data_IF_335002261169
#
_entry.id   IF_335002261169
#
_cell.length_a   1.000
_cell.length_b   1.000
_cell.length_c   1.000
_cell.angle_alpha   90.00
_cell.angle_beta   90.00
_cell.angle_gamma   90.00
#
_symmetry.space_group_name_H-M   'P 1'
#
loop_
_entity.id
_entity.type
_entity.pdbx_description
1 polymer ?
#
# COMPACT_ATOMS: atom_id res chain seq x y z
N UNK A 1 64.93 -23.14 42.33
CA UNK A 1 65.23 -21.56 42.47
C UNK A 1 65.00 -20.74 41.65
N UNK A 2 64.06 -20.35 41.19
CA UNK A 2 63.74 -18.72 41.09
C UNK A 2 64.78 -18.42 39.56
N UNK A 3 64.14 -17.59 38.88
CA UNK A 3 63.40 -15.88 38.78
C UNK A 3 62.61 -15.52 37.49
N UNK A 4 61.55 -14.94 37.14
CA UNK A 4 61.58 -14.09 35.89
C UNK A 4 61.21 -14.55 34.69
N UNK A 5 60.48 -13.65 33.80
CA UNK A 5 59.40 -12.76 33.74
C UNK A 5 58.34 -12.65 32.45
N UNK A 6 57.26 -12.91 32.42
CA UNK A 6 56.38 -11.75 31.55
C UNK A 6 56.88 -11.24 30.61
N UNK A 7 56.04 -11.38 29.94
CA UNK A 7 54.97 -10.23 28.54
C UNK A 7 56.01 -10.60 27.36
N UNK A 8 55.29 -11.15 26.02
CA UNK A 8 55.00 -10.11 25.00
C UNK A 8 53.49 -10.32 24.44
N UNK A 9 52.83 -9.92 24.38
CA UNK A 9 51.38 -9.52 23.61
C UNK A 9 51.92 -9.02 21.87
N UNK A 10 51.20 -8.85 21.35
CA UNK A 10 51.55 -8.60 20.11
C UNK A 10 50.61 -9.30 18.92
N UNK A 11 49.00 -9.55 19.04
CA UNK A 11 47.94 -9.83 18.14
C UNK A 11 47.49 -8.63 17.66
N UNK A 12 48.15 -7.96 16.10
CA UNK A 12 47.65 -7.00 16.01
C UNK A 12 45.84 -6.99 15.50
N UNK A 13 45.33 -6.86 16.15
CA UNK A 13 43.71 -6.73 16.09
C UNK A 13 43.53 -5.65 14.60
N UNK A 14 43.31 -5.91 13.68
CA UNK A 14 43.09 -5.05 12.74
C UNK A 14 41.76 -4.66 12.26
N UNK A 15 41.24 -4.06 13.26
CA UNK A 15 39.60 -3.38 13.02
C UNK A 15 39.50 -2.75 11.84
N UNK A 16 38.82 -3.92 10.90
CA UNK A 16 38.10 -3.34 9.64
C UNK A 16 37.11 -2.15 10.52
N UNK A 17 37.73 -1.55 9.58
CA UNK A 17 36.34 0.39 9.49
C UNK A 17 35.71 0.29 8.81
N UNK A 18 34.57 -0.56 8.75
CA UNK A 18 33.87 -0.17 7.10
C UNK A 18 33.35 1.13 7.37
N UNK A 19 33.46 1.69 6.09
CA UNK A 19 33.34 3.13 6.06
C UNK A 19 31.68 3.89 6.16
N UNK A 20 31.39 4.53 7.33
CA UNK A 20 30.59 5.23 7.85
C UNK A 20 30.29 6.22 6.72
N UNK A 21 30.99 6.18 5.65
CA UNK A 21 30.93 7.57 4.65
C UNK A 21 29.64 7.26 3.76
N UNK A 22 29.43 6.19 3.86
CA UNK A 22 27.84 5.83 2.80
C UNK A 22 26.54 6.25 3.44
N UNK A 23 26.35 6.52 4.57
CA UNK A 23 25.00 7.24 4.89
C UNK A 23 25.20 8.38 4.68
N UNK A 24 25.94 9.33 4.93
CA UNK A 24 26.52 11.07 4.72
C UNK A 24 26.21 11.14 3.45
N UNK A 25 26.24 10.87 2.35
CA UNK A 25 26.41 10.94 1.30
C UNK A 25 25.06 10.99 0.62
N UNK A 26 24.48 9.57 1.14
CA UNK A 26 22.60 9.98 0.49
C UNK A 26 21.87 11.24 1.09
N UNK A 27 21.87 11.28 2.39
CA UNK A 27 21.32 12.14 2.72
C UNK A 27 21.47 13.78 2.18
N UNK A 28 22.83 14.27 1.75
CA UNK A 28 23.20 14.96 1.41
C UNK A 28 22.47 15.25 -0.41
N UNK A 29 22.74 13.96 -0.91
CA UNK A 29 22.25 13.75 -2.09
C UNK A 29 20.45 14.21 -2.73
N UNK A 30 19.90 14.26 -1.57
CA UNK A 30 18.50 14.14 -1.24
C UNK A 30 17.66 15.96 -1.32
N UNK A 31 17.23 16.26 -2.10
CA UNK A 31 16.65 17.75 -2.18
C UNK A 31 14.95 17.57 -1.62
N UNK A 32 14.74 18.47 -1.03
CA UNK A 32 12.97 18.40 -0.75
C UNK A 32 12.48 18.82 -1.84
N UNK A 33 11.82 18.18 -2.61
CA UNK A 33 11.10 18.73 -3.73
C UNK A 33 9.32 19.45 -3.05
N UNK A 34 8.93 18.39 -2.37
CA UNK A 34 7.21 18.74 -2.13
C UNK A 34 7.17 17.60 -0.90
N UNK A 35 6.48 18.22 0.29
CA UNK A 35 5.49 17.66 1.55
C UNK A 35 4.66 17.81 1.75
N UNK A 36 3.72 16.65 1.72
CA UNK A 36 2.04 16.83 2.30
C UNK A 36 2.11 16.07 3.23
N UNK A 37 1.51 17.55 4.49
CA UNK A 37 0.80 16.70 5.56
C UNK A 37 -0.56 16.53 6.08
N UNK A 38 -1.01 15.25 6.27
CA UNK A 38 -2.61 15.11 6.55
C UNK A 38 -2.26 14.30 8.02
N UNK A 39 -4.01 14.63 8.49
CA UNK A 39 -3.82 14.23 9.94
C UNK A 39 -5.37 13.76 9.97
N UNK A 40 -5.57 12.51 10.29
CA UNK A 40 -6.40 11.76 10.94
C UNK A 40 -6.84 11.28 12.01
N UNK A 41 -7.73 10.84 12.61
CA UNK A 41 -8.33 10.29 13.88
C UNK A 41 -8.98 8.49 13.67
N UNK A 42 -9.23 8.57 12.33
CA UNK A 42 -9.70 7.54 12.27
C UNK A 42 -8.67 6.96 10.84
N UNK A 43 -8.12 5.37 10.82
CA UNK A 43 -7.62 5.13 9.63
C UNK A 43 -8.16 3.99 9.07
N UNK A 44 -8.33 3.53 8.43
CA UNK A 44 -9.40 2.46 7.55
C UNK A 44 -8.19 1.08 7.44
N UNK A 45 -8.21 -0.14 8.12
CA UNK A 45 -7.70 -0.91 7.35
C UNK A 45 -8.39 -2.00 6.81
N UNK A 46 -7.85 -1.98 5.30
CA UNK A 46 -8.41 -2.28 3.85
C UNK A 46 -7.86 -3.78 4.10
N UNK A 47 -6.80 -3.87 4.77
CA UNK A 47 -6.78 -5.55 4.45
C UNK A 47 -8.01 -6.94 4.95
N UNK A 48 -7.90 -7.55 3.91
CA UNK A 48 -9.32 -8.14 3.72
C UNK A 48 -9.20 -9.79 4.03
N UNK A 49 -8.27 -9.60 4.63
CA UNK A 49 -7.20 -11.19 5.69
C UNK A 49 -7.70 -10.93 6.90
N UNK A 50 -8.41 -9.54 7.15
CA UNK A 50 -8.60 -8.96 8.69
C UNK A 50 -9.85 -8.95 9.25
N UNK A 51 -10.28 -8.21 7.94
CA UNK A 51 -12.19 -7.88 8.02
C UNK A 51 -12.91 -8.28 6.45
N UNK A 52 -13.97 -8.00 7.51
CA UNK A 52 -15.02 -7.93 5.77
C UNK A 52 -15.17 -6.15 5.21
N UNK A 53 -14.35 -6.04 4.58
CA UNK A 53 -14.55 -4.37 4.12
C UNK A 53 -15.97 -3.71 3.86
N UNK A 54 -17.13 -4.23 3.63
CA UNK A 54 -18.60 -4.12 4.11
C UNK A 54 -18.98 -3.98 4.87
N UNK A 55 -18.73 -5.05 5.76
CA UNK A 55 -19.97 -5.33 6.93
C UNK A 55 -18.92 -5.84 8.28
N UNK A 56 -17.98 -5.79 8.21
CA UNK A 56 -17.27 -6.06 9.82
C UNK A 56 -16.10 -5.18 9.33
N UNK A 57 -15.72 -3.64 9.64
CA UNK A 57 -14.35 -3.10 9.11
C UNK A 57 -13.45 -3.00 10.09
N UNK A 58 -12.45 -3.47 9.78
CA UNK A 58 -11.24 -2.96 11.12
C UNK A 58 -10.59 -1.45 10.84
N UNK A 59 -10.78 -1.12 11.76
CA UNK A 59 -10.19 0.71 11.94
C UNK A 59 -9.08 0.68 12.44
N UNK A 60 -7.93 1.57 12.15
CA UNK A 60 -6.90 2.09 13.85
C UNK A 60 -8.04 2.95 14.44
N UNK A 61 -7.91 3.52 15.38
CA UNK A 61 -8.25 5.12 15.80
C UNK A 61 -7.45 5.60 16.78
N UNK A 62 -7.10 6.52 16.66
CA UNK A 62 -6.04 7.26 17.53
C UNK A 62 -6.72 7.64 18.47
N UNK A 63 -6.40 7.33 19.68
CA UNK A 63 -6.97 7.56 21.07
C UNK A 63 -7.24 9.00 21.23
N UNK A 64 -8.39 9.49 22.37
CA UNK A 64 -8.18 11.09 23.32
C UNK A 64 -7.00 11.42 23.06
N UNK A 65 -5.99 10.93 23.31
CA UNK A 65 -4.53 11.85 23.44
C UNK A 65 -3.46 12.16 21.86
N UNK A 66 -3.62 11.20 20.98
CA UNK A 66 -3.44 10.95 19.79
C UNK A 66 -3.95 11.56 18.65
N UNK A 67 -3.56 11.71 17.53
CA UNK A 67 -3.23 11.69 15.86
C UNK A 67 -3.17 11.07 15.21
N UNK A 68 -3.52 10.27 14.10
CA UNK A 68 -2.61 9.76 13.02
C UNK A 68 -2.57 11.29 12.28
N UNK A 69 -0.95 11.24 12.02
CA UNK A 69 0.24 11.68 10.69
C UNK A 69 0.14 11.29 9.41
N UNK A 70 -0.10 11.26 8.40
CA UNK A 70 0.16 11.22 7.16
C UNK A 70 1.31 11.84 6.36
N UNK A 71 2.46 11.50 5.61
CA UNK A 71 3.04 12.10 5.49
C UNK A 71 3.65 11.84 3.76
N UNK A 72 3.16 12.49 3.27
CA UNK A 72 4.06 12.27 1.60
C UNK A 72 5.22 13.09 1.51
N UNK A 73 6.42 12.72 1.27
CA UNK A 73 7.59 13.44 1.04
C UNK A 73 8.23 13.11 -0.43
N UNK A 74 8.57 13.84 -1.66
CA UNK A 74 9.47 13.45 -2.49
C UNK A 74 10.29 14.26 -2.82
N UNK A 75 11.61 13.44 -3.19
CA UNK A 75 12.66 14.14 -3.26
C UNK A 75 12.90 14.30 -4.49
N UNK A 76 13.98 15.20 -5.16
CA UNK A 76 14.61 15.51 -6.12
C UNK A 76 16.46 14.62 -5.40
N UNK A 77 17.02 13.78 -6.37
CA UNK A 77 18.18 13.23 -6.00
C UNK A 77 19.17 13.67 -7.00
N UNK A 78 20.38 14.09 -6.55
CA UNK A 78 21.69 14.43 -6.94
C UNK A 78 22.37 13.07 -7.44
N UNK A 79 22.41 12.62 -8.18
CA UNK A 79 22.78 11.23 -9.08
C UNK A 79 23.80 11.88 -9.32
N UNK A 80 25.01 11.14 -9.65
CA UNK A 80 26.37 11.27 -10.07
C UNK A 80 26.97 9.96 -10.53
N UNK A 81 27.83 9.91 -11.20
CA UNK A 81 28.83 8.47 -11.27
C UNK A 81 29.18 7.85 -10.10
N UNK A 82 29.16 8.30 -8.60
CA UNK A 82 29.43 7.91 -7.82
C UNK A 82 28.45 6.98 -6.72
N UNK A 83 27.12 8.36 -7.51
CA UNK A 83 25.91 7.44 -6.44
C UNK A 83 25.29 6.65 -7.76
N UNK A 84 25.03 5.51 -7.30
CA UNK A 84 23.95 4.83 -8.01
C UNK A 84 23.01 4.04 -7.42
N UNK A 85 22.87 4.22 -5.99
CA UNK A 85 21.36 4.13 -5.14
C UNK A 85 21.55 5.29 -4.08
N UNK A 86 20.33 5.27 -3.59
CA UNK A 86 19.75 5.73 -1.87
C UNK A 86 18.81 4.33 -1.56
N UNK A 87 19.19 3.96 -0.64
CA UNK A 87 18.56 3.10 0.51
C UNK A 87 18.95 3.40 1.79
N UNK A 88 18.16 4.13 3.06
CA UNK A 88 17.75 4.29 4.11
C UNK A 88 16.52 3.32 4.56
N UNK A 89 17.43 2.83 5.64
CA UNK A 89 16.40 1.96 6.25
C UNK A 89 15.02 2.49 6.76
N UNK A 90 14.12 2.12 7.03
CA UNK A 90 12.89 2.63 7.66
C UNK A 90 13.13 2.88 9.06
N UNK A 91 14.03 1.93 9.92
CA UNK A 91 14.74 2.38 11.36
C UNK A 91 15.27 3.46 11.02
N UNK A 92 15.53 4.56 10.45
CA UNK A 92 16.53 5.44 10.18
C UNK A 92 15.84 6.52 9.87
N UNK A 93 14.35 6.45 10.06
CA UNK A 93 13.36 7.25 9.60
C UNK A 93 12.30 7.65 10.85
N UNK A 94 12.40 8.78 11.27
CA UNK A 94 11.65 9.38 12.63
C UNK A 94 10.57 10.81 12.43
N UNK A 95 10.21 10.72 13.11
CA UNK A 95 9.59 12.36 13.47
C UNK A 95 9.17 12.58 15.15
N UNK A 96 10.29 13.76 15.30
CA UNK A 96 10.55 14.03 16.03
C UNK A 96 9.44 15.51 16.91
N UNK A 97 9.26 15.19 18.20
CA UNK A 97 8.14 16.21 18.47
C UNK A 97 9.01 17.07 19.36
N UNK A 98 8.56 18.54 19.73
CA UNK A 98 9.42 19.17 20.25
C UNK A 98 8.77 19.13 21.78
N UNK A 99 7.57 18.60 21.97
CA UNK A 99 7.48 18.18 23.72
C UNK A 99 8.32 16.57 23.72
N UNK A 100 8.64 15.87 23.17
CA UNK A 100 8.92 14.62 23.64
C UNK A 100 11.07 14.48 23.28
N UNK A 101 11.72 13.65 23.99
CA UNK A 101 12.53 13.62 23.60
C UNK A 101 13.35 12.53 22.47
N UNK A 102 12.50 11.84 22.53
CA UNK A 102 12.91 10.58 21.67
C UNK A 102 12.19 10.61 20.61
N UNK A 103 12.40 10.16 18.87
CA UNK A 103 11.61 10.14 17.70
C UNK A 103 11.16 9.07 17.83
N UNK A 104 9.92 9.15 17.06
CA UNK A 104 8.75 8.51 16.81
C UNK A 104 8.84 7.74 15.72
N UNK A 105 9.01 6.53 15.43
CA UNK A 105 9.34 6.13 14.29
C UNK A 105 7.85 6.08 13.50
N UNK A 106 7.84 5.49 12.01
CA UNK A 106 6.67 5.39 11.52
C UNK A 106 5.93 3.92 11.70
N UNK A 107 4.44 3.71 12.18
CA UNK A 107 4.32 2.48 12.43
C UNK A 107 3.11 1.89 11.05
N UNK A 108 3.29 2.48 9.96
CA UNK A 108 2.63 2.03 8.85
C UNK A 108 3.41 3.24 7.85
N UNK A 109 2.30 3.06 6.75
CA UNK A 109 2.97 3.12 5.23
C UNK A 109 1.03 3.20 4.24
N UNK A 110 1.15 4.26 3.67
CA UNK A 110 0.02 3.95 2.44
C UNK A 110 0.75 3.41 0.92
N UNK A 111 0.83 2.13 1.10
CA UNK A 111 1.32 1.69 -0.55
C UNK A 111 0.09 1.76 -1.71
N UNK A 112 -0.67 1.52 -1.78
CA UNK A 112 -1.99 2.31 -2.73
C UNK A 112 -2.89 3.53 -1.85
N UNK A 113 -3.07 4.48 -2.19
CA UNK A 113 -3.78 5.26 -1.41
C UNK A 113 -5.38 4.99 -2.09
N UNK A 114 -6.11 4.74 -0.23
CA UNK A 114 -5.84 4.93 0.70
C UNK A 114 -5.92 4.17 1.83
N UNK A 115 -4.73 2.87 1.62
CA UNK A 115 -4.62 1.50 2.08
C UNK A 115 -3.52 2.00 3.14
N UNK A 116 -4.28 1.77 4.13
CA UNK A 116 -2.41 1.65 5.43
C UNK A 116 -2.27 0.23 5.84
N UNK A 117 -1.03 0.09 5.52
CA UNK A 117 -0.22 -1.22 5.92
C UNK A 117 0.39 -1.13 7.23
N UNK A 118 0.93 -2.23 7.90
CA UNK A 118 1.25 -1.77 9.01
C UNK A 118 3.19 -2.28 8.75
N UNK A 119 3.94 -1.18 9.09
CA UNK A 119 5.46 -1.20 8.94
C UNK A 119 5.53 0.06 8.21
N UNK A 120 6.61 0.51 8.71
CA UNK A 120 7.45 1.84 8.08
C UNK A 120 8.24 1.37 6.72
N UNK A 121 8.08 2.48 5.53
CA UNK A 121 8.48 2.64 4.50
C UNK A 121 10.49 2.73 4.52
N UNK A 122 11.22 2.35 3.50
CA UNK A 122 12.75 2.68 3.48
C UNK A 122 12.55 3.59 2.31
N UNK A 123 13.47 4.43 2.35
CA UNK A 123 13.71 5.34 1.54
C UNK A 123 14.25 4.41 0.14
N UNK A 124 14.42 4.20 -0.84
CA UNK A 124 15.13 3.38 -1.88
C UNK A 124 14.68 4.18 -3.09
N UNK A 125 15.76 4.86 -4.31
CA UNK A 125 15.66 5.25 -5.47
C UNK A 125 17.00 4.46 -6.12
N UNK A 126 16.86 4.58 -7.58
CA UNK A 126 18.39 4.14 -7.95
C UNK A 126 18.09 5.22 -9.42
N UNK A 127 19.70 5.09 -9.79
CA UNK A 127 19.94 5.68 -11.10
C UNK A 127 18.92 5.37 -11.88
N UNK A 128 18.37 6.26 -12.65
CA UNK A 128 18.22 5.85 -14.34
C UNK A 128 19.13 5.17 -15.20
N UNK A 129 18.86 4.35 -15.78
CA UNK A 129 19.73 3.86 -17.13
C UNK A 129 20.07 4.71 -17.44
N UNK A 130 19.50 5.52 -18.23
CA UNK A 130 19.81 6.75 -19.38
C UNK A 130 20.13 8.28 -18.67
N UNK A 131 20.82 7.84 -17.06
CA UNK A 131 21.13 9.10 -16.87
C UNK A 131 22.62 9.56 -17.60
N UNK A 132 22.58 10.80 -17.73
CA UNK A 132 21.80 12.22 -17.06
C UNK A 132 20.53 12.46 -18.20
N UNK A 133 20.27 12.22 -18.91
CA UNK A 133 18.80 12.27 -19.49
C UNK A 133 17.88 12.02 -19.26
N UNK A 134 17.90 11.05 -18.13
CA UNK A 134 16.88 11.24 -17.25
C UNK A 134 17.31 11.21 -15.71
N UNK A 135 16.05 11.77 -15.31
CA UNK A 135 15.91 11.62 -13.14
C UNK A 135 14.97 11.22 -12.71
N UNK A 136 15.13 10.37 -11.89
CA UNK A 136 14.24 9.63 -11.15
C UNK A 136 14.60 10.54 -9.71
N UNK A 137 13.47 10.51 -8.87
CA UNK A 137 13.35 10.94 -7.69
C UNK A 137 13.34 9.71 -6.27
N UNK A 138 13.29 10.03 -5.15
CA UNK A 138 12.71 9.63 -3.94
C UNK A 138 11.75 10.17 -3.49
N UNK A 139 11.03 8.49 -3.17
CA UNK A 139 9.60 9.36 -2.27
C UNK A 139 9.36 8.36 -0.85
N UNK A 140 8.80 9.03 -0.03
CA UNK A 140 8.16 8.68 1.21
C UNK A 140 6.41 8.90 1.43
N UNK A 141 5.75 7.86 1.92
CA UNK A 141 4.72 7.91 2.58
C UNK A 141 4.65 6.76 3.86
N UNK A 142 4.35 7.86 4.98
CA UNK A 142 4.86 7.04 6.62
C UNK A 142 3.19 7.93 7.17
N UNK A 143 3.18 6.69 7.96
CA UNK A 143 2.12 7.11 9.10
C UNK A 143 2.90 6.98 10.20
N UNK A 144 2.41 8.15 11.18
CA UNK A 144 3.11 8.20 12.76
C UNK A 144 1.51 8.49 13.20
N UNK A 145 1.95 8.21 14.97
CA UNK A 145 1.24 8.84 16.09
C UNK A 145 2.11 10.18 16.29
N UNK A 146 0.91 10.82 16.75
CA UNK A 146 1.78 12.12 17.30
C UNK A 146 0.28 12.38 18.17
N UNK A 147 1.16 13.26 19.32
CA UNK A 147 0.52 14.15 20.53
C UNK A 147 -0.15 14.80 19.58
N UNK A 148 -2.03 14.78 20.03
CA UNK A 148 -2.87 15.89 19.54
C UNK A 148 -2.96 17.34 19.43
N UNK A 149 -2.07 17.69 20.33
CA UNK A 149 -1.64 18.59 21.09
C UNK A 149 -0.36 19.47 19.98
N UNK A 150 0.77 18.43 19.61
CA UNK A 150 1.65 18.86 18.87
C UNK A 150 1.19 19.54 17.57
N UNK A 151 1.76 21.08 17.36
CA UNK A 151 1.45 21.69 16.04
C UNK A 151 2.92 21.78 15.00
N UNK A 152 3.72 21.08 15.63
CA UNK A 152 5.32 21.10 14.79
C UNK A 152 6.09 20.09 15.09
N UNK A 153 6.85 19.20 14.00
CA UNK A 153 7.74 18.12 14.29
C UNK A 153 8.75 18.62 13.35
N UNK A 154 9.74 17.78 13.49
CA UNK A 154 11.18 17.39 12.59
C UNK A 154 10.79 16.24 11.92
N UNK A 155 10.60 16.06 10.95
CA UNK A 155 11.14 14.30 10.02
C UNK A 155 12.61 14.77 9.89
N UNK A 156 13.22 13.52 10.68
CA UNK A 156 14.79 12.95 10.74
C UNK A 156 14.90 11.75 10.02
N UNK A 157 15.66 12.04 8.98
CA UNK A 157 16.46 10.80 7.54
C UNK A 157 17.68 10.75 8.04
N UNK A 158 18.27 9.28 8.17
CA UNK A 158 19.38 8.97 8.46
C UNK A 158 20.08 9.05 9.88
N UNK A 159 21.13 9.04 10.17
CA UNK A 159 21.60 8.63 11.85
C UNK A 159 22.51 9.85 11.85
N UNK A 160 22.89 10.45 13.05
CA UNK A 160 23.82 11.31 13.69
C UNK A 160 23.65 12.83 13.36
N UNK A 161 24.89 13.03 13.15
CA UNK A 161 25.22 14.89 12.88
C UNK A 161 24.34 15.14 11.09
N UNK A 162 24.14 14.21 10.59
CA UNK A 162 24.50 14.01 9.39
C UNK A 162 22.78 13.91 8.85
N UNK A 163 22.05 13.34 9.50
CA UNK A 163 20.59 13.42 9.35
C UNK A 163 19.66 14.28 8.62
N UNK A 164 19.28 14.30 7.55
CA UNK A 164 18.42 15.23 6.56
C UNK A 164 17.11 15.45 8.29
N UNK A 165 16.92 16.73 8.17
CA UNK A 165 16.17 17.49 9.35
C UNK A 165 15.47 18.21 8.48
N UNK A 166 13.62 17.66 8.20
CA UNK A 166 13.09 18.74 7.69
C UNK A 166 11.66 18.98 8.83
N UNK A 167 11.82 20.74 8.50
CA UNK A 167 10.49 20.68 9.81
C UNK A 167 8.80 20.31 8.98
N UNK A 168 8.28 20.17 10.28
CA UNK A 168 6.54 19.54 9.18
C UNK A 168 5.88 20.23 9.97
N UNK A 169 5.19 21.06 9.45
CA UNK A 169 3.96 21.54 10.20
C UNK A 169 2.94 20.66 10.16
N UNK A 170 2.36 20.66 11.47
CA UNK A 170 1.51 19.33 11.96
C UNK A 170 0.18 20.46 12.19
N UNK A 171 0.21 21.93 12.09
CA UNK A 171 -1.47 22.71 12.29
C UNK A 171 -2.08 22.36 11.07
N UNK A 172 -2.20 21.03 10.88
CA UNK A 172 -3.76 21.12 9.77
C UNK A 172 -4.15 20.24 10.56
N UNK A 173 -5.75 20.75 9.84
CA UNK A 173 -7.30 20.45 10.55
C UNK A 173 -7.48 18.71 10.24
N UNK A 174 -7.89 17.63 11.03
CA UNK A 174 -8.48 16.61 11.02
C UNK A 174 -9.14 16.48 9.60
N UNK A 175 -8.59 15.05 8.92
CA UNK A 175 -10.22 15.21 8.06
C UNK A 175 -9.77 13.58 7.63
N UNK A 176 -10.88 13.25 7.25
CA UNK A 176 -11.48 11.50 6.94
C UNK A 176 -10.33 11.34 5.55
N UNK A 177 -9.80 10.45 5.92
CA UNK A 177 -9.36 9.54 4.61
C UNK A 177 -10.41 9.35 3.66
N UNK A 178 -10.06 9.22 2.36
CA UNK A 178 -11.16 9.42 0.97
C UNK A 178 -11.50 7.78 1.26
N UNK A 179 -12.68 7.82 0.66
CA UNK A 179 -13.16 6.33 0.05
C UNK A 179 -12.27 5.94 -0.78
N UNK A 180 -12.17 4.59 -0.68
CA UNK A 180 -11.32 3.72 -2.44
C UNK A 180 -12.47 3.84 -3.11
N UNK A 181 -13.36 3.83 -3.09
CA UNK A 181 -14.15 4.06 -4.66
C UNK A 181 -14.32 5.06 -4.98
N UNK A 182 -13.86 6.23 -4.52
CA UNK A 182 -13.63 7.85 -5.20
C UNK A 182 -12.65 8.53 -6.39
N UNK A 183 -11.84 6.99 -6.19
CA UNK A 183 -10.37 6.70 -7.63
C UNK A 183 -11.03 6.25 -8.71
N UNK A 184 -12.50 5.69 -8.53
CA UNK A 184 -12.86 4.64 -9.67
C UNK A 184 -14.15 5.01 -10.22
N UNK A 185 -14.60 4.63 -11.37
CA UNK A 185 -15.94 4.43 -11.97
C UNK A 185 -16.38 2.95 -11.64
N UNK A 186 -17.11 2.44 -10.99
CA UNK A 186 -17.46 0.96 -10.99
C UNK A 186 -18.95 0.62 -11.20
N UNK A 187 -19.19 -0.11 -12.04
CA UNK A 187 -20.46 -0.08 -12.53
C UNK A 187 -20.72 -1.99 -12.66
N UNK A 188 -21.87 -2.67 -12.41
CA UNK A 188 -22.29 -3.73 -12.21
C UNK A 188 -23.15 -3.74 -13.76
N UNK A 189 -22.52 -5.27 -14.47
CA UNK A 189 -23.09 -5.06 -15.84
C UNK A 189 -23.86 -6.20 -15.62
N UNK A 190 -24.17 -7.41 -14.68
CA UNK A 190 -24.86 -8.49 -15.05
C UNK A 190 -24.55 -9.29 -13.53
N UNK A 191 -25.52 -9.89 -13.00
CA UNK A 191 -25.98 -10.80 -12.23
C UNK A 191 -26.35 -12.61 -12.82
N UNK A 192 -25.96 -13.73 -12.50
CA UNK A 192 -26.02 -14.87 -12.74
C UNK A 192 -26.16 -15.96 -12.16
N UNK A 193 -26.50 -17.06 -12.22
CA UNK A 193 -26.08 -17.78 -11.21
C UNK A 193 -25.78 -19.61 -12.22
N UNK A 194 -24.79 -20.10 -11.60
CA UNK A 194 -24.14 -21.01 -12.64
C UNK A 194 -23.97 -22.44 -11.44
N UNK A 195 -24.46 -23.80 -12.19
CA UNK A 195 -23.98 -24.59 -11.39
C UNK A 195 -22.40 -25.54 -11.39
N UNK A 196 -21.93 -25.24 -12.08
CA UNK A 196 -20.65 -25.53 -12.41
C UNK A 196 -19.44 -24.44 -13.41
N UNK A 197 -18.79 -24.40 -12.88
CA UNK A 197 -17.51 -23.18 -13.49
C UNK A 197 -16.20 -24.21 -13.97
N UNK A 198 -16.79 -24.25 -15.20
CA UNK A 198 -14.82 -24.84 -15.71
C UNK A 198 -13.80 -24.15 -15.48
N UNK A 199 -12.50 -24.37 -15.44
CA UNK A 199 -11.52 -24.00 -15.20
C UNK A 199 -10.09 -24.79 -15.89
N UNK A 200 -8.87 -24.08 -15.64
CA UNK A 200 -7.68 -24.56 -15.94
C UNK A 200 -7.08 -24.46 -14.93
N UNK A 201 -5.71 -25.05 -14.83
CA UNK A 201 -4.79 -25.01 -13.94
C UNK A 201 -3.46 -25.46 -15.27
N UNK A 202 -2.78 -23.99 -15.42
CA UNK A 202 -1.41 -24.32 -15.97
C UNK A 202 0.23 -24.55 -15.19
N UNK A 203 -0.03 -25.75 -15.02
CA UNK A 203 1.12 -26.56 -14.84
C UNK A 203 2.80 -26.44 -15.46
N UNK A 204 3.49 -25.86 -15.60
CA UNK A 204 4.77 -25.95 -16.52
C UNK A 204 4.26 -25.42 -18.14
N UNK A 205 4.22 -26.73 -19.37
CA UNK A 205 3.60 -26.32 -20.47
C UNK A 205 2.42 -27.32 -20.65
N UNK A 206 1.52 -28.07 -19.64
CA UNK A 206 0.59 -28.59 -20.11
C UNK A 206 -0.78 -28.04 -18.47
N UNK A 207 -1.58 -28.25 -19.33
CA UNK A 207 -3.30 -27.11 -18.95
C UNK A 207 -3.77 -28.62 -18.57
N UNK A 208 -4.18 -28.17 -17.17
CA UNK A 208 -4.96 -29.34 -16.52
C UNK A 208 -6.48 -29.08 -16.24
N UNK A 209 -7.49 -29.49 -16.98
CA UNK A 209 -8.98 -29.17 -17.19
C UNK A 209 -8.85 -29.38 -15.51
N UNK A 210 -10.11 -28.28 -15.21
CA UNK A 210 -10.39 -28.29 -13.85
C UNK A 210 -12.26 -28.00 -13.61
N UNK A 211 -12.83 -28.00 -12.70
CA UNK A 211 -14.43 -27.55 -12.60
C UNK A 211 -14.30 -27.30 -10.82
N UNK A 212 -15.30 -26.21 -10.74
CA UNK A 212 -16.09 -26.33 -9.65
C UNK A 212 -17.48 -26.41 -9.79
N UNK A 213 -17.80 -27.40 -8.67
CA UNK A 213 -19.27 -26.78 -8.52
C UNK A 213 -19.33 -27.25 -6.82
N UNK A 214 -20.49 -26.15 -6.17
CA UNK A 214 -20.62 -26.31 -4.92
C UNK A 214 -21.71 -27.52 -4.30
N UNK A 215 -21.17 -27.54 -3.40
CA UNK A 215 -21.69 -28.91 -2.45
C UNK A 215 -22.76 -28.25 -2.05
N UNK A 216 -22.39 -27.13 -1.47
CA UNK A 216 -23.40 -26.13 -0.68
C UNK A 216 -23.98 -25.08 -1.41
N UNK A 217 -25.33 -24.03 -1.49
CA UNK A 217 -25.68 -22.91 -1.79
C UNK A 217 -25.31 -23.12 -3.53
N UNK A 218 -25.22 -22.09 -4.20
CA UNK A 218 -24.79 -21.95 -5.71
C UNK A 218 -24.16 -20.61 -6.11
N UNK A 219 -23.00 -20.78 -6.90
CA UNK A 219 -22.55 -19.90 -7.29
C UNK A 219 -22.68 -18.76 -8.34
N UNK A 220 -22.95 -17.60 -7.70
CA UNK A 220 -23.14 -16.17 -8.24
C UNK A 220 -22.14 -15.72 -9.14
N UNK A 221 -22.46 -15.60 -10.38
CA UNK A 221 -21.54 -14.85 -11.14
C UNK A 221 -22.03 -13.48 -11.41
N UNK A 222 -20.83 -12.43 -11.20
CA UNK A 222 -21.40 -10.92 -11.38
C UNK A 222 -20.08 -10.41 -12.36
N UNK A 223 -20.72 -9.77 -13.14
CA UNK A 223 -19.91 -8.57 -14.17
C UNK A 223 -19.61 -7.41 -13.68
N UNK A 224 -18.46 -6.87 -13.62
CA UNK A 224 -18.72 -5.23 -13.01
C UNK A 224 -17.79 -5.21 -14.45
N UNK A 225 -17.82 -3.73 -14.56
CA UNK A 225 -16.76 -2.63 -15.46
C UNK A 225 -16.49 -1.65 -14.16
N UNK A 226 -14.95 -1.52 -14.26
CA UNK A 226 -14.35 -0.42 -13.53
C UNK A 226 -13.66 0.20 -14.43
N UNK A 227 -12.96 1.62 -13.92
CA UNK A 227 -12.34 2.87 -14.84
C UNK A 227 -11.65 3.41 -13.85
N UNK A 228 -10.53 3.52 -13.78
CA UNK A 228 -9.75 4.30 -12.71
C UNK A 228 -9.72 6.16 -13.32
N UNK A 229 -9.75 6.70 -12.42
CA UNK A 229 -9.82 8.18 -12.54
C UNK A 229 -8.10 8.94 -12.56
N UNK A 230 -7.77 8.19 -11.39
CA UNK A 230 -5.93 9.01 -10.70
C UNK A 230 -5.42 7.33 -10.20
N UNK A 231 -4.23 7.80 -10.91
CA UNK A 231 -3.19 6.64 -9.84
C UNK A 231 -3.18 6.68 -8.78
N UNK A 232 -3.35 5.54 -7.60
CA UNK A 232 -3.67 5.19 -6.67
C UNK A 232 -1.91 4.55 -5.75
N UNK A 233 -1.12 4.05 -7.00
CA UNK A 233 0.39 4.02 -6.72
C UNK A 233 0.82 5.42 -6.34
N UNK A 234 1.88 5.16 -5.13
CA UNK A 234 2.62 6.30 -4.64
C UNK A 234 4.19 6.74 -5.38
N UNK A 235 4.10 5.56 -6.02
CA UNK A 235 6.12 5.74 -6.00
C UNK A 235 6.14 6.22 -7.49
N UNK A 236 4.94 6.58 -8.09
CA UNK A 236 4.67 6.57 -9.92
C UNK A 236 5.92 8.07 -10.14
N UNK A 237 6.06 7.84 -11.23
CA UNK A 237 6.14 8.95 -12.49
C UNK A 237 5.04 10.17 -12.64
N UNK A 238 5.31 11.47 -12.49
CA UNK A 238 4.60 11.95 -13.26
C UNK A 238 4.02 11.84 -14.84
N UNK A 239 2.41 11.44 -14.73
CA UNK A 239 1.89 11.19 -15.84
C UNK A 239 2.07 9.71 -16.58
N UNK A 240 2.62 9.11 -15.46
CA UNK A 240 2.51 7.41 -15.66
C UNK A 240 1.29 6.64 -14.34
N UNK A 241 0.66 6.96 -14.21
CA UNK A 241 -0.82 5.95 -13.79
C UNK A 241 -0.61 4.65 -13.52
N UNK A 242 -0.94 4.20 -12.26
CA UNK A 242 -1.10 2.33 -12.05
C UNK A 242 -1.70 3.02 -10.84
N UNK A 243 -2.81 1.87 -11.13
CA UNK A 243 -3.79 1.42 -9.83
C UNK A 243 -3.90 -0.08 -9.87
N UNK A 244 -3.92 -0.61 -8.60
CA UNK A 244 -4.14 -1.82 -7.98
C UNK A 244 -5.12 -1.74 -7.15
N UNK A 245 -5.92 -3.66 -7.42
CA UNK A 245 -7.14 -3.75 -7.08
C UNK A 245 -6.89 -4.91 -6.71
N UNK A 246 -7.16 -5.77 -5.47
CA UNK A 246 -7.41 -7.04 -5.29
C UNK A 246 -8.93 -7.50 -5.51
N UNK A 247 -9.42 -9.08 -6.14
CA UNK A 247 -10.38 -9.34 -6.22
C UNK A 247 -11.44 -9.52 -4.59
N UNK A 248 -10.65 -9.50 -3.19
CA UNK A 248 -11.22 -9.52 -2.03
C UNK A 248 -11.48 -8.29 -2.17
N UNK A 249 -10.79 -7.06 -2.16
CA UNK A 249 -11.81 -5.14 -2.02
C UNK A 249 -13.31 -5.79 -2.36
N UNK A 250 -13.87 -6.98 -3.13
CA UNK A 250 -15.58 -6.24 -4.01
C UNK A 250 -16.23 -7.46 -2.71
N UNK A 251 -17.32 -6.85 -2.30
CA UNK A 251 -18.15 -8.05 -1.41
C UNK A 251 -19.32 -7.84 -2.03
N UNK A 252 -20.09 -8.80 -2.21
CA UNK A 252 -21.28 -9.47 -2.73
C UNK A 252 -22.06 -9.50 -1.51
N UNK A 253 -23.43 -8.97 -1.27
CA UNK A 253 -24.40 -8.98 -0.55
C UNK A 253 -25.94 -9.61 -0.91
N UNK A 254 -26.20 -10.80 -0.71
CA UNK A 254 -27.33 -11.41 -1.15
C UNK A 254 -28.57 -10.17 -0.66
N UNK A 255 -29.77 -10.83 -1.22
CA UNK A 255 -30.88 -9.87 -0.90
C UNK A 255 -31.63 -10.58 0.77
N UNK A 256 -30.83 -11.44 1.35
CA UNK A 256 -30.90 -12.26 3.22
C UNK A 256 -30.19 -10.85 3.62
N UNK A 257 -29.10 -9.70 3.54
CA UNK A 257 -28.76 -9.51 4.04
C UNK A 257 -27.29 -9.42 4.42
N UNK A 258 -26.51 -10.70 3.97
CA UNK A 258 -25.28 -11.73 4.00
C UNK A 258 -24.45 -11.48 3.51
N UNK A 259 -23.03 -11.20 3.39
CA UNK A 259 -22.49 -11.16 2.65
C UNK A 259 -21.78 -12.92 1.94
N UNK A 260 -22.04 -12.87 0.56
CA UNK A 260 -21.56 -14.03 0.17
C UNK A 260 -19.74 -14.14 0.13
N UNK A 261 -19.76 -15.79 0.25
CA UNK A 261 -18.25 -16.06 0.42
C UNK A 261 -17.33 -15.90 -0.84
N UNK A 262 -16.66 -14.71 -1.28
CA UNK A 262 -15.92 -14.49 -2.76
C UNK A 262 -14.70 -15.91 -2.94
N UNK A 263 -15.71 -16.70 -4.31
CA UNK A 263 -14.66 -17.52 -4.25
C UNK A 263 -13.07 -17.13 -5.83
N UNK A 264 -13.44 -15.91 -6.38
CA UNK A 264 -12.13 -14.94 -6.71
C UNK A 264 -12.64 -14.69 -8.27
N UNK A 265 -11.65 -14.24 -8.99
CA UNK A 265 -11.96 -14.32 -10.46
C UNK A 265 -11.75 -14.73 -11.22
N UNK A 266 -12.53 -14.90 -12.61
CA UNK A 266 -11.65 -15.32 -14.01
C UNK A 266 -10.67 -14.64 -14.29
N UNK A 267 -9.44 -15.48 -14.33
CA UNK A 267 -8.38 -15.04 -14.75
C UNK A 267 -7.40 -15.90 -15.75
N UNK A 268 -7.06 -15.56 -16.69
CA UNK A 268 -6.38 -16.51 -17.80
C UNK A 268 -7.22 -17.72 -17.92
N UNK A 269 -8.32 -18.13 -17.71
CA UNK A 269 -9.00 -19.63 -17.69
C UNK A 269 -8.71 -20.47 -16.45
N UNK A 270 -8.63 -19.58 -15.24
CA UNK A 270 -8.57 -20.03 -13.79
C UNK A 270 -9.44 -19.49 -13.10
N UNK A 271 -10.21 -19.64 -11.86
CA UNK A 271 -10.59 -18.63 -10.68
C UNK A 271 -9.57 -18.49 -9.77
N UNK A 272 -9.14 -16.93 -9.48
CA UNK A 272 -8.06 -16.93 -8.37
C UNK A 272 -8.87 -15.95 -7.47
N UNK A 273 -8.57 -16.46 -6.00
CA UNK A 273 -8.97 -15.83 -4.65
C UNK A 273 -8.39 -14.83 -4.22
N UNK A 274 -7.27 -14.99 -3.57
CA UNK A 274 -6.35 -13.89 -3.74
C UNK A 274 -5.37 -13.61 -5.42
N UNK A 275 -6.04 -12.31 -5.56
CA UNK A 275 -5.04 -12.28 -6.89
C UNK A 275 -5.15 -10.59 -7.24
N UNK A 276 -4.57 -9.91 -7.41
CA UNK A 276 -4.08 -8.42 -7.97
C UNK A 276 -3.82 -8.38 -9.00
N UNK A 277 -4.84 -6.90 -9.38
CA UNK A 277 -4.32 -6.66 -11.08
C UNK A 277 -4.17 -5.64 -10.89
N UNK A 278 -3.57 -4.58 -11.48
CA UNK A 278 -2.72 -3.40 -11.92
C UNK A 278 -3.17 -2.92 -13.17
N UNK A 279 -4.24 -1.66 -13.50
CA UNK A 279 -4.45 -0.88 -14.45
C UNK A 279 -2.84 -0.04 -14.49
N UNK A 280 -2.69 0.32 -15.62
CA UNK A 280 -1.79 1.21 -15.84
C UNK A 280 -2.39 2.25 -16.92
N UNK A 281 -1.73 3.51 -17.32
CA UNK A 281 -2.11 4.27 -18.55
C UNK A 281 -1.56 5.62 -18.73
N UNK A 282 -0.90 6.24 -19.47
CA UNK A 282 -0.31 7.40 -19.31
C UNK A 282 -0.87 8.63 -19.96
N UNK A 283 -0.45 9.62 -19.20
CA UNK A 283 -1.31 11.10 -19.49
C UNK A 283 -2.55 11.55 -18.70
N UNK A 284 -3.19 12.70 -18.71
CA UNK A 284 -4.35 12.95 -17.60
C UNK A 284 -5.62 12.45 -18.38
N UNK A 285 -6.56 12.44 -17.36
CA UNK A 285 -7.93 11.69 -16.63
C UNK A 285 -7.74 10.31 -17.14
N UNK A 286 -8.55 9.85 -17.05
CA UNK A 286 -9.42 8.44 -16.78
C UNK A 286 -8.38 7.63 -17.53
N UNK A 287 -8.08 6.17 -16.81
CA UNK A 287 -7.87 5.17 -17.05
C UNK A 287 -8.45 4.29 -18.26
N UNK A 288 -8.35 2.92 -18.57
CA UNK A 288 -9.08 2.21 -19.39
C UNK A 288 -10.17 1.46 -18.35
N UNK A 289 -11.31 1.74 -18.97
CA UNK A 289 -12.70 1.00 -18.64
C UNK A 289 -11.72 -0.69 -18.91
N UNK A 290 -12.31 -1.41 -17.55
CA UNK A 290 -11.73 -3.05 -17.43
C UNK A 290 -12.89 -3.89 -16.76
N UNK A 291 -12.98 -4.88 -17.50
CA UNK A 291 -14.02 -5.64 -17.32
C UNK A 291 -13.39 -7.21 -16.40
N UNK A 292 -14.13 -7.19 -15.22
CA UNK A 292 -13.90 -7.88 -14.32
C UNK A 292 -15.26 -9.28 -14.20
N UNK A 293 -15.26 -10.73 -13.73
CA UNK A 293 -16.31 -11.47 -13.50
C UNK A 293 -15.21 -11.87 -12.47
N UNK A 294 -16.61 -11.61 -11.28
CA UNK A 294 -16.07 -12.06 -9.89
C UNK A 294 -17.31 -12.95 -9.49
N UNK A 295 -16.79 -14.40 -8.73
CA UNK A 295 -17.42 -15.14 -8.29
C UNK A 295 -17.42 -15.07 -7.00
N UNK A 296 -19.43 -15.87 -6.29
CA UNK A 296 -19.58 -15.93 -5.19
C UNK A 296 -20.37 -16.64 -4.86
N UNK A 297 -19.97 -17.92 -3.42
CA UNK A 297 -20.89 -18.46 -3.23
C UNK A 297 -21.79 -18.10 -2.24
N UNK A 298 -23.08 -18.60 -2.39
CA UNK A 298 -24.56 -17.92 -1.17
C UNK A 298 -25.46 -18.80 -1.86
N UNK A 299 -26.63 -18.36 -1.10
CA UNK A 299 -27.82 -19.02 -1.53
C UNK A 299 -28.52 -19.03 -2.52
N UNK A 300 -28.06 -18.25 -3.61
CA UNK A 300 -28.87 -17.77 -5.27
C UNK A 300 -29.79 -17.27 -5.24
N UNK A 301 -30.34 -17.08 -3.73
CA UNK A 301 -31.86 -16.65 -4.16
C UNK A 301 -32.53 -14.88 -5.13
N UNK A 302 -33.23 -15.26 -6.27
CA UNK A 302 -33.86 -14.38 -6.57
C UNK A 302 -33.90 -13.18 -5.70
N UNK A 303 -33.52 -11.98 -6.24
CA UNK A 303 -34.04 -10.64 -5.60
C UNK A 303 -32.60 -9.58 -5.83
N UNK A 304 -32.43 -8.88 -4.58
CA UNK A 304 -31.61 -7.49 -5.04
C UNK A 304 -30.54 -7.92 -4.62
N UNK A 305 -29.16 -7.91 -5.30
CA UNK A 305 -27.88 -7.67 -4.25
C UNK A 305 -27.13 -6.62 -4.20
N UNK A 306 -26.40 -6.52 -3.70
CA UNK A 306 -25.70 -5.20 -3.28
C UNK A 306 -24.24 -5.64 -3.03
N UNK A 307 -23.52 -4.80 -4.35
CA UNK A 307 -22.15 -4.84 -4.93
C UNK A 307 -21.51 -3.61 -3.91
N UNK A 308 -20.78 -4.27 -2.96
CA UNK A 308 -19.63 -3.37 -2.26
C UNK A 308 -18.21 -3.04 -2.54
N UNK A 309 -17.78 -2.64 -2.88
CA UNK A 309 -16.09 -1.71 -3.22
C UNK A 309 -15.54 -1.30 -1.59
N UNK A 310 -14.56 -2.58 -1.60
CA UNK A 310 -14.00 -1.95 0.10
C UNK A 310 -15.69 -2.20 1.11
N UNK A 311 -15.63 -0.87 1.39
CA UNK A 311 -17.04 0.31 2.61
C UNK A 311 -18.17 0.69 1.20
N UNK A 312 -17.69 0.61 0.91
CA UNK A 312 -18.75 1.41 -0.18
C UNK A 312 -19.48 1.17 -1.18
N UNK A 313 -21.14 1.02 -0.84
CA UNK A 313 -22.01 0.83 -2.10
C UNK A 313 -21.26 0.92 -3.08
N UNK A 314 -21.36 0.35 -4.31
CA UNK A 314 -21.11 0.82 -5.70
C UNK A 314 -22.20 0.27 -6.73
N UNK A 315 -22.99 -0.51 -6.23
CA UNK A 315 -24.06 -0.56 -6.87
C UNK A 315 -24.84 -1.89 -7.11
N UNK A 316 -26.18 -1.74 -6.79
CA UNK A 316 -27.70 -2.84 -6.86
C UNK A 316 -27.39 -3.90 -7.92
N UNK A 317 -28.10 -4.55 -7.98
CA UNK A 317 -28.66 -5.24 -9.06
C UNK A 317 -29.30 -6.05 -8.79
N UNK A 318 -30.04 -6.95 -9.69
CA UNK A 318 -31.43 -8.07 -9.48
C UNK A 318 -31.19 -8.98 -10.30
N UNK A 319 -31.17 -9.98 -9.59
CA UNK A 319 -30.97 -11.60 -9.59
C UNK A 319 -32.63 -12.04 -10.08
N UNK A 320 -33.02 -12.35 -11.28
CA UNK A 320 -34.29 -12.71 -12.04
C UNK A 320 -34.10 -14.47 -11.53
N UNK A 321 -35.41 -14.78 -11.44
CA UNK A 321 -35.39 -16.22 -11.46
C UNK A 321 -35.06 -16.73 -12.46
#
# INVERSE_FOLDING_TARGET
MRFEDLLKVGVLAATMALPCGRLTAQTEALTLTSMTVTRHDILRNIDTEMASPCCAQHVYESGAEEDFIYLEVDFAVAWSDELERIQISSGDIALQFDSETDARRPWGRVDFFPDVERGGSSLSARRPRDFPEETAGAYLNLVFTAPTAATTATLIIGEGTDALRLPVDLAVPVTDMPAPSSFYDIKVVAISTTEELVTEDRVSRNTIAGRMTSDIGTITRVEIEMTPFVGTDTDNEPGENQVFNRNTAFVLVGPEGLPLINLGRAASGSIRNNFSSSISWDGEGAGPTTTYTMFYLGSGAAGEYQLYFYDTLVGDVTLSE
#
